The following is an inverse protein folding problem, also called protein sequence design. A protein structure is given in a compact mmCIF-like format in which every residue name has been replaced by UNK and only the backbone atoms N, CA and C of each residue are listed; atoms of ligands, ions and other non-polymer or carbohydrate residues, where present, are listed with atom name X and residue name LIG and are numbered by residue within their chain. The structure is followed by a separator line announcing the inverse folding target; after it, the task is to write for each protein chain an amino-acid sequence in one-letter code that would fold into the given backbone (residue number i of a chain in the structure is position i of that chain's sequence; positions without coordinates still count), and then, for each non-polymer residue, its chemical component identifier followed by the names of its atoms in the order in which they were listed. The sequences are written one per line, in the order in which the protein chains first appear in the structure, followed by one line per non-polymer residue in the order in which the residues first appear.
data_IF_425008765452
#
_entry.id   IF_425008765452
#
_cell.length_a   1.000
_cell.length_b   1.000
_cell.length_c   1.000
_cell.angle_alpha   90.00
_cell.angle_beta   90.00
_cell.angle_gamma   90.00
#
_symmetry.space_group_name_H-M   'P 1'
#
loop_
_entity.id
_entity.type
_entity.pdbx_description
1 polymer ?
#
# COMPACT_ATOMS: atom_id res chain seq x y z
N UNK A 1 5.25 13.00 -11.60
CA UNK A 1 4.23 12.48 -10.85
C UNK A 1 5.18 12.32 -9.49
N UNK A 2 4.97 13.39 -7.84
CA UNK A 2 5.66 12.71 -6.73
C UNK A 2 5.09 10.75 -6.19
N UNK A 3 5.84 10.32 -5.50
CA UNK A 3 5.28 9.72 -5.15
C UNK A 3 5.81 9.45 -3.90
N UNK A 4 4.70 8.86 -2.71
CA UNK A 4 4.32 8.41 -1.38
C UNK A 4 4.75 7.02 -1.15
N UNK A 5 5.30 6.85 0.06
CA UNK A 5 5.00 5.84 0.74
C UNK A 5 4.40 5.85 2.08
N UNK A 6 3.27 5.26 2.09
CA UNK A 6 2.47 4.84 3.64
C UNK A 6 3.31 3.68 4.51
N UNK A 7 2.97 3.77 5.65
CA UNK A 7 2.91 3.07 6.64
C UNK A 7 1.76 2.58 7.79
N UNK A 8 1.45 1.58 7.94
CA UNK A 8 0.54 1.76 8.98
C UNK A 8 0.00 0.63 9.25
N UNK A 9 -0.94 -0.13 9.58
CA UNK A 9 -2.00 -1.55 10.01
C UNK A 9 -3.08 -1.20 9.35
N UNK A 10 -3.88 -2.73 9.32
CA UNK A 10 -5.13 -2.75 8.98
C UNK A 10 -5.81 -3.76 10.00
N UNK A 11 -6.80 -3.67 9.94
CA UNK A 11 -8.00 -4.41 11.37
C UNK A 11 -7.54 -6.26 10.77
N UNK A 12 -7.14 -6.93 11.27
CA UNK A 12 -7.21 -8.60 10.51
C UNK A 12 -6.16 -9.05 9.76
N UNK A 13 -5.33 -8.01 9.37
CA UNK A 13 -4.25 -8.19 8.30
C UNK A 13 -3.24 -8.98 9.06
N UNK A 14 -3.58 -9.22 10.14
CA UNK A 14 -2.76 -10.46 10.74
C UNK A 14 -3.11 -11.81 10.34
N UNK A 15 -4.39 -11.77 9.84
CA UNK A 15 -4.65 -12.95 8.70
C UNK A 15 -4.01 -12.79 7.19
N UNK A 16 -3.53 -13.65 6.58
CA UNK A 16 -3.37 -13.28 5.21
C UNK A 16 -4.11 -13.43 4.08
N UNK A 17 -5.24 -14.23 4.62
CA UNK A 17 -6.46 -14.25 3.46
C UNK A 17 -7.86 -13.29 3.62
N UNK A 18 -7.96 -12.24 4.80
CA UNK A 18 -8.07 -11.53 4.74
C UNK A 18 -7.65 -10.25 3.72
N UNK A 19 -6.37 -10.03 4.08
CA UNK A 19 -5.69 -9.39 2.87
C UNK A 19 -5.73 -9.77 0.99
N UNK A 20 -6.08 -11.06 1.03
CA UNK A 20 -5.89 -11.35 -0.15
C UNK A 20 -7.51 -11.01 -0.71
N UNK A 21 -8.65 -10.92 0.19
CA UNK A 21 -9.86 -10.95 -0.13
C UNK A 21 -10.33 -9.59 -0.46
N UNK A 22 -9.24 -8.39 0.53
CA UNK A 22 -9.36 -6.87 0.51
C UNK A 22 -8.95 -6.19 -0.85
N UNK A 23 -7.67 -7.49 -1.06
CA UNK A 23 -7.06 -7.20 -2.46
C UNK A 23 -8.13 -7.48 -4.14
N UNK A 24 -8.82 -8.79 -3.90
CA UNK A 24 -9.14 -9.16 -4.50
C UNK A 24 -10.64 -7.84 -5.44
N UNK A 25 -11.41 -7.57 -3.62
CA UNK A 25 -12.43 -6.79 -3.50
C UNK A 25 -12.07 -5.44 -4.17
N UNK A 26 -11.02 -5.03 -4.16
CA UNK A 26 -10.78 -3.27 -5.02
C UNK A 26 -10.51 -3.75 -6.46
N UNK A 27 -11.43 -3.16 -6.86
CA UNK A 27 -11.83 -2.88 -8.43
C UNK A 27 -10.73 -2.00 -9.01
N UNK A 28 -10.68 -0.99 -8.05
CA UNK A 28 -10.05 0.84 -8.31
C UNK A 28 -8.97 1.09 -7.82
N UNK A 29 -7.96 0.57 -8.46
CA UNK A 29 -6.46 1.35 -7.96
C UNK A 29 -6.07 2.39 -8.33
N UNK A 30 -6.83 3.32 -9.12
CA UNK A 30 -6.89 4.73 -9.52
C UNK A 30 -7.76 5.40 -8.78
N UNK A 31 -7.60 6.06 -7.87
CA UNK A 31 -8.98 6.80 -7.03
C UNK A 31 -9.21 8.16 -7.52
N UNK A 32 -8.41 8.85 -8.40
CA UNK A 32 -8.92 9.84 -9.37
C UNK A 32 -8.01 9.80 -10.54
N UNK A 33 -8.44 10.34 -11.34
CA UNK A 33 -7.05 10.68 -13.14
C UNK A 33 -6.22 11.13 -12.59
N UNK A 34 -5.54 11.78 -11.43
CA UNK A 34 -4.13 11.80 -11.26
C UNK A 34 -3.46 10.89 -9.65
N UNK A 35 -3.95 10.11 -9.07
CA UNK A 35 -3.61 9.19 -8.58
C UNK A 35 -3.49 7.76 -8.67
N UNK A 36 -2.31 7.58 -8.38
CA UNK A 36 -2.46 5.48 -8.93
C UNK A 36 -1.63 4.84 -7.85
N UNK A 37 -2.38 4.03 -7.47
CA UNK A 37 -2.01 3.29 -6.10
C UNK A 37 -0.80 2.26 -6.88
N UNK A 38 -0.10 2.07 -6.88
CA UNK A 38 1.36 1.63 -7.21
C UNK A 38 1.95 -0.18 -7.22
N UNK A 39 1.69 -0.16 -5.29
CA UNK A 39 2.36 -1.22 -4.44
C UNK A 39 1.28 -1.31 -3.13
N UNK A 40 0.81 -2.55 -3.19
CA UNK A 40 0.39 -2.39 -1.61
C UNK A 40 0.45 -4.05 -0.97
N UNK A 41 1.74 -3.94 0.39
CA UNK A 41 2.98 -4.97 0.84
C UNK A 41 1.52 -5.42 2.13
N UNK A 42 1.06 -6.75 2.03
CA UNK A 42 1.33 -6.96 4.16
C UNK A 42 2.46 -7.22 4.30
N UNK A 43 2.44 -6.93 5.41
CA UNK A 43 3.50 -7.15 6.45
C UNK A 43 3.19 -8.07 7.41
N UNK A 44 4.42 -8.31 8.17
CA UNK A 44 3.92 -9.15 9.45
C UNK A 44 3.84 -8.43 10.62
N UNK A 45 2.22 -8.95 11.46
CA UNK A 45 1.79 -8.48 12.77
C UNK A 45 0.78 -7.45 12.68
N UNK A 46 0.23 -7.92 11.49
CA UNK A 46 -0.82 -6.80 10.55
C UNK A 46 -0.73 -5.57 9.98
N UNK A 47 1.16 -5.34 10.14
CA UNK A 47 1.14 -4.03 9.12
C UNK A 47 1.06 -3.99 7.93
N UNK A 48 1.13 -2.84 7.31
CA UNK A 48 1.03 -2.49 5.67
C UNK A 48 2.08 -1.30 5.01
N UNK A 49 2.19 -1.66 4.43
CA UNK A 49 2.74 -0.32 3.43
C UNK A 49 2.45 -0.37 2.01
N UNK A 50 2.17 0.86 1.64
CA UNK A 50 1.16 1.35 0.75
C UNK A 50 2.36 2.42 -0.29
N UNK A 51 2.61 2.46 -1.27
CA UNK A 51 3.20 3.47 -2.20
C UNK A 51 1.74 3.62 -3.08
N UNK A 52 2.08 5.26 -4.06
CA UNK A 52 1.38 5.69 -4.85
C UNK A 52 2.08 6.74 -5.80
N UNK A 53 1.61 6.63 -6.81
CA UNK A 53 1.84 8.09 -7.92
C UNK A 53 0.81 9.23 -7.49
N UNK A 54 1.17 10.19 -6.86
CA UNK A 54 0.12 11.32 -6.94
C UNK A 54 0.76 12.70 -6.95
N UNK A 55 -0.13 13.72 -7.27
CA UNK A 55 0.58 15.36 -7.24
C UNK A 55 0.61 15.87 -5.61
N UNK A 56 0.02 14.97 -4.76
CA UNK A 56 0.73 15.59 -3.72
C UNK A 56 0.00 14.62 -2.44
N UNK A 57 0.31 14.31 -1.03
CA UNK A 57 0.22 13.69 -0.08
C UNK A 57 -1.33 13.85 0.32
N UNK A 58 -2.34 14.97 0.38
CA UNK A 58 -3.66 14.91 0.96
C UNK A 58 -4.52 13.86 -0.32
N UNK A 59 -4.60 13.75 -1.22
CA UNK A 59 -5.21 13.02 -2.26
C UNK A 59 -4.58 11.31 -1.82
N UNK A 60 -3.28 10.98 -1.58
CA UNK A 60 -3.25 9.71 -0.91
C UNK A 60 -3.58 9.16 0.39
N UNK A 61 -3.37 10.23 0.97
CA UNK A 61 -4.23 10.07 2.68
C UNK A 61 -5.84 9.98 2.55
N UNK A 62 -6.34 10.70 1.40
CA UNK A 62 -7.99 10.41 1.31
C UNK A 62 -8.38 9.24 0.84
N UNK A 63 -7.54 8.21 0.06
CA UNK A 63 -7.88 6.69 -0.24
C UNK A 63 -7.30 6.09 0.78
N UNK A 64 -6.12 6.47 1.89
CA UNK A 64 -5.90 5.58 3.06
C UNK A 64 -6.93 5.64 3.71
N UNK A 65 -7.82 6.55 4.27
CA UNK A 65 -9.20 6.96 5.04
C UNK A 65 -9.81 6.24 4.61
N UNK A 66 -10.28 6.20 3.27
CA UNK A 66 -11.56 5.34 2.77
C UNK A 66 -11.50 3.99 2.79
N UNK A 67 -10.07 3.33 2.89
CA UNK A 67 -9.71 2.05 2.83
C UNK A 67 -10.25 1.73 4.55
N UNK A 68 -10.22 2.31 5.51
CA UNK A 68 -9.97 2.45 6.90
C UNK A 68 -8.85 2.20 7.99
N UNK A 69 -7.93 1.94 6.99
CA UNK A 69 -6.51 1.14 7.79
C UNK A 69 -5.65 2.82 8.70
N UNK A 70 -4.99 2.13 9.73
CA UNK A 70 -4.42 3.13 10.39
C UNK A 70 -3.24 3.68 10.00
N UNK A 71 -3.38 4.70 9.58
CA UNK A 71 -1.70 5.31 9.05
C UNK A 71 -0.55 5.52 9.77
N UNK A 72 0.11 4.95 9.88
CA UNK A 72 1.28 5.70 11.00
C UNK A 72 2.03 6.63 10.45
N UNK A 73 2.52 6.69 9.44
CA UNK A 73 3.41 7.83 8.69
C UNK A 73 2.80 7.96 6.97
N UNK A 74 3.19 8.90 6.40
CA UNK A 74 3.25 9.28 4.53
C UNK A 74 4.10 9.47 4.71
N UNK A 75 5.04 9.99 3.78
CA UNK A 75 6.69 10.17 3.54
C UNK A 75 6.54 9.97 1.93
N UNK A 76 6.98 11.90 1.47
CA UNK A 76 7.58 11.73 -0.24
C UNK A 76 8.74 10.56 -0.60
N UNK A 77 9.15 9.76 -1.26
CA UNK A 77 9.85 8.71 -2.04
C UNK A 77 10.30 9.91 -2.78
N UNK A 78 11.59 9.94 -2.33
CA UNK A 78 13.10 11.14 -3.08
C UNK A 78 13.41 9.94 -4.56
N UNK A 79 13.91 8.82 -3.72
CA UNK A 79 14.98 7.88 -4.65
C UNK A 79 14.78 6.23 -4.54
N UNK A 80 14.49 5.55 -5.50
CA UNK A 80 14.19 4.12 -5.86
C UNK A 80 15.40 3.55 -6.25
N UNK A 81 16.33 2.50 -5.98
CA UNK A 81 17.11 1.83 -6.30
C UNK A 81 16.32 0.31 -5.70
N UNK A 82 15.88 -0.14 -6.98
CA UNK A 82 15.98 -1.75 -7.44
C UNK A 82 16.98 -2.56 -7.60
N UNK A 83 17.60 -3.01 -6.25
CA UNK A 83 18.48 -3.59 -6.34
C UNK A 83 18.24 -5.51 -6.01
N UNK A 84 18.88 -6.33 -7.17
CA UNK A 84 19.05 -7.60 -6.99
C UNK A 84 17.41 -8.42 -6.91
N UNK A 85 17.70 -9.86 -7.27
CA UNK A 85 16.49 -10.48 -6.81
C UNK A 85 16.52 -11.96 -6.33
N UNK A 86 15.90 -12.22 -5.20
CA UNK A 86 15.54 -13.40 -4.84
C UNK A 86 14.00 -14.16 -3.82
N UNK A 87 13.61 -14.62 -4.82
CA UNK A 87 12.27 -15.07 -4.76
C UNK A 87 12.54 -16.70 -4.36
N UNK A 88 12.52 -16.60 -3.15
CA UNK A 88 12.07 -18.36 -2.73
C UNK A 88 10.46 -18.77 -1.62
N UNK A 89 10.40 -19.28 -3.09
CA UNK A 89 8.91 -19.26 -2.76
C UNK A 89 8.65 -20.70 -2.33
N UNK A 90 9.08 -20.64 -0.96
CA UNK A 90 8.33 -21.56 -0.21
C UNK A 90 6.43 -21.66 -0.01
N UNK A 91 6.47 -22.79 -0.38
CA UNK A 91 4.80 -23.57 -0.07
C UNK A 91 5.01 -23.93 1.29
N UNK A 92 4.34 -23.97 2.21
CA UNK A 92 3.48 -25.10 2.39
C UNK A 92 2.70 -26.14 1.40
#
# INVERSE_FOLDING_TARGET
MPRWLAIGTADGWDNPEKFREQMAATKNWRPDARTTITTVLHLGDGKLMAECHSPSQDAFDAWLEQKGWNIESITPIQQIAKTGSIWDGQKP
#
